data_IF_499694817409
#
_entry.id   IF_499694817409
#
_cell.length_a   1.000
_cell.length_b   1.000
_cell.length_c   1.000
_cell.angle_alpha   90.00
_cell.angle_beta   90.00
_cell.angle_gamma   90.00
#
_symmetry.space_group_name_H-M   'P 1'
#
loop_
_entity.id
_entity.type
_entity.pdbx_description
1 polymer ?
#
# COMPACT_ATOMS: atom_id res chain seq x y z
N UNK A 1 -1.60 18.31 -15.53
CA UNK A 1 -1.78 17.08 -15.79
C UNK A 1 -1.67 16.55 -13.91
N UNK A 2 -2.48 16.04 -13.40
CA UNK A 2 -1.73 15.82 -12.05
C UNK A 2 -1.07 14.28 -12.31
N UNK A 3 0.07 14.13 -11.60
CA UNK A 3 0.79 12.63 -11.55
C UNK A 3 0.91 11.90 -9.80
N UNK A 4 1.23 10.69 -9.91
CA UNK A 4 1.03 10.06 -8.68
C UNK A 4 2.41 10.96 -7.86
N UNK A 5 3.00 11.13 -8.55
CA UNK A 5 4.25 12.17 -7.60
C UNK A 5 3.84 13.42 -6.66
N UNK A 6 2.70 13.81 -7.16
CA UNK A 6 1.99 14.60 -6.61
C UNK A 6 1.16 14.68 -5.91
N UNK A 7 0.34 13.66 -5.59
CA UNK A 7 -0.41 12.82 -4.91
C UNK A 7 0.03 12.47 -3.87
N UNK A 8 0.99 11.24 -4.23
CA UNK A 8 1.76 10.69 -3.04
C UNK A 8 2.09 10.72 -1.69
N UNK A 9 2.23 10.20 -0.61
CA UNK A 9 3.18 10.45 0.37
C UNK A 9 4.71 9.79 0.20
N UNK A 10 5.78 10.92 0.22
CA UNK A 10 6.40 10.33 0.55
C UNK A 10 7.08 10.06 1.08
N UNK A 11 8.96 9.55 1.46
CA UNK A 11 9.80 8.94 2.56
C UNK A 11 9.12 7.86 3.09
N UNK A 12 8.33 6.88 2.56
CA UNK A 12 7.52 5.55 3.21
C UNK A 12 8.82 4.80 3.66
N UNK A 13 8.09 4.23 4.63
CA UNK A 13 9.55 3.12 5.23
C UNK A 13 8.99 2.22 5.00
N UNK A 14 9.64 0.89 4.27
CA UNK A 14 9.57 -0.46 4.20
C UNK A 14 9.58 -1.59 5.38
N UNK A 15 8.84 -2.24 5.35
CA UNK A 15 9.31 -3.57 6.55
C UNK A 15 9.68 -4.62 5.10
N UNK A 16 11.12 -5.19 5.74
CA UNK A 16 11.98 -6.37 5.01
C UNK A 16 11.15 -7.46 4.83
N UNK A 17 11.06 -7.89 3.88
CA UNK A 17 10.62 -9.50 3.85
C UNK A 17 11.18 -10.43 4.91
N UNK A 18 11.96 -10.24 5.67
CA UNK A 18 12.46 -11.40 6.49
C UNK A 18 12.26 -10.87 7.98
N UNK A 19 11.91 -9.55 8.25
CA UNK A 19 11.04 -9.52 9.19
C UNK A 19 9.87 -9.89 9.99
N UNK A 20 9.54 -9.76 11.22
CA UNK A 20 7.70 -10.82 11.93
C UNK A 20 6.65 -9.73 11.42
N UNK A 21 5.99 -10.32 11.30
CA UNK A 21 4.24 -9.74 11.71
C UNK A 21 4.77 -8.75 12.59
N UNK A 22 5.04 -9.13 13.44
CA UNK A 22 4.60 -8.27 14.89
C UNK A 22 6.12 -7.07 14.77
N UNK A 23 6.98 -6.84 13.98
CA UNK A 23 7.76 -6.09 13.65
C UNK A 23 6.90 -5.00 12.65
N UNK A 24 5.98 -5.46 11.67
CA UNK A 24 4.84 -4.76 11.09
C UNK A 24 4.18 -4.14 11.95
N UNK A 25 3.08 -5.04 12.84
CA UNK A 25 2.55 -4.32 13.72
C UNK A 25 2.82 -3.05 14.49
N UNK A 26 4.30 -3.46 15.05
CA UNK A 26 4.69 -1.92 15.98
C UNK A 26 5.25 -1.39 14.92
N UNK A 27 5.86 -1.40 13.81
CA UNK A 27 5.91 0.04 12.94
C UNK A 27 4.90 0.34 12.30
N UNK A 28 3.67 0.19 12.19
CA UNK A 28 2.75 0.48 11.96
C UNK A 28 1.60 1.30 13.01
N UNK A 29 1.83 1.03 14.32
CA UNK A 29 1.75 1.58 15.43
C UNK A 29 2.30 2.79 15.37
N UNK A 30 3.82 2.67 15.60
CA UNK A 30 4.78 3.92 15.10
C UNK A 30 4.95 4.74 14.32
N UNK A 31 4.12 4.86 13.41
CA UNK A 31 4.06 5.30 12.46
C UNK A 31 2.81 5.91 11.79
N UNK A 32 1.94 5.11 12.36
CA UNK A 32 0.58 5.43 12.20
C UNK A 32 -0.35 5.41 11.38
N UNK A 33 0.18 4.41 10.72
CA UNK A 33 -0.25 3.71 9.41
C UNK A 33 -1.13 2.60 9.20
N UNK A 34 -1.47 1.95 8.48
CA UNK A 34 -2.55 0.67 8.09
C UNK A 34 -1.67 -0.06 7.32
N UNK A 35 -0.75 0.08 6.53
CA UNK A 35 -0.10 -0.50 5.60
C UNK A 35 1.79 -0.11 5.77
N UNK A 36 2.17 -1.38 5.38
CA UNK A 36 3.42 -1.14 4.86
C UNK A 36 4.08 -1.62 3.09
N UNK A 37 5.02 -1.07 3.00
CA UNK A 37 5.89 -1.92 1.60
C UNK A 37 5.98 -2.62 2.19
N UNK A 38 6.53 -4.03 1.23
CA UNK A 38 7.56 -5.05 1.52
C UNK A 38 8.50 -5.02 0.67
N UNK A 39 9.84 -4.83 1.39
CA UNK A 39 10.96 -4.80 0.47
C UNK A 39 11.65 -6.21 1.25
N UNK A 40 12.45 -6.34 -0.48
CA UNK A 40 13.42 -7.36 0.07
C UNK A 40 15.23 -6.98 -0.03
N UNK A 41 16.34 -7.67 -0.07
CA UNK A 41 17.10 -7.21 0.15
C UNK A 41 17.68 -6.57 -1.03
N UNK A 42 17.27 -6.51 -2.03
CA UNK A 42 17.72 -5.42 -3.10
C UNK A 42 17.32 -4.06 -2.88
N UNK A 43 16.29 -3.75 -2.05
CA UNK A 43 15.48 -2.94 -1.63
C UNK A 43 14.53 -2.58 -2.55
N UNK A 44 14.10 -3.62 -3.41
CA UNK A 44 13.40 -3.52 -4.53
C UNK A 44 11.56 -3.67 -3.78
N UNK A 45 10.58 -3.23 -4.46
CA UNK A 45 9.39 -3.68 -3.61
C UNK A 45 9.17 -5.31 -4.08
N UNK A 46 8.31 -5.11 -3.16
CA UNK A 46 8.20 -7.59 -2.89
C UNK A 46 6.29 -7.63 -2.87
N UNK A 47 5.92 -6.47 -2.11
CA UNK A 47 4.94 -6.48 -1.72
C UNK A 47 4.14 -5.52 -1.21
N UNK A 48 3.11 -5.40 -0.46
CA UNK A 48 2.52 -4.97 0.70
C UNK A 48 1.42 -5.14 1.21
N UNK A 49 1.53 -5.13 2.82
CA UNK A 49 1.32 -5.78 4.26
C UNK A 49 -0.12 -4.80 4.85
N UNK A 50 -1.02 -5.20 4.68
CA UNK A 50 -2.17 -4.40 5.41
C UNK A 50 -2.33 -4.58 7.10
N UNK A 51 -2.46 -3.87 7.88
CA UNK A 51 -3.53 -4.86 9.26
C UNK A 51 -4.55 -5.72 9.22
N UNK A 52 -5.05 -5.34 8.06
CA UNK A 52 -6.32 -6.44 8.02
C UNK A 52 -5.77 -7.70 7.84
N UNK A 53 -4.27 -7.84 7.13
CA UNK A 53 -3.78 -9.31 6.62
C UNK A 53 -3.39 -9.80 8.19
N UNK A 54 -2.90 -9.07 8.77
CA UNK A 54 -2.67 -9.59 9.93
C UNK A 54 -3.68 -10.16 11.06
N UNK A 55 -4.73 -9.20 10.52
CA UNK A 55 -5.53 -9.82 11.80
C UNK A 55 -6.52 -11.22 11.03
N UNK A 56 -6.31 -11.45 9.78
CA UNK A 56 -7.29 -12.06 9.35
C UNK A 56 -6.14 -13.80 8.84
N UNK A 57 -5.11 -13.41 8.45
CA UNK A 57 -4.07 -14.31 7.84
C UNK A 57 -2.97 -14.77 9.42
N UNK A 58 -3.23 -14.06 10.16
CA UNK A 58 -2.15 -14.43 11.56
C UNK A 58 -3.45 -14.48 12.49
N UNK A 59 -4.28 -13.40 13.10
CA UNK A 59 -4.58 -13.87 14.57
C UNK A 59 -5.86 -14.59 14.01
N UNK A 60 -6.38 -14.19 13.22
CA UNK A 60 -8.19 -14.74 12.86
C UNK A 60 -7.47 -16.65 12.87
N UNK A 61 -6.38 -17.13 12.42
CA UNK A 61 -5.80 -18.36 12.15
C UNK A 61 -4.99 -18.84 13.09
N UNK A 62 -5.02 -18.36 14.35
CA UNK A 62 -4.58 -18.99 15.73
C UNK A 62 -3.04 -18.25 15.70
N UNK A 63 -2.29 -18.13 14.84
CA UNK A 63 -1.10 -18.06 14.61
C UNK A 63 -0.34 -16.95 15.50
N UNK A 64 0.96 -17.24 15.79
CA UNK A 64 2.12 -16.46 16.17
C UNK A 64 2.39 -15.39 15.28
N UNK A 65 2.29 -14.31 15.67
CA UNK A 65 2.92 -13.05 14.35
C UNK A 65 4.40 -12.96 14.65
N UNK A 66 5.31 -12.99 15.46
CA UNK A 66 6.09 -13.33 16.00
C UNK A 66 7.50 -14.65 15.22
N UNK A 67 6.42 -15.65 14.29
CA UNK A 67 7.32 -16.23 13.60
C UNK A 67 6.44 -16.34 12.31
N UNK A 68 5.64 -15.53 11.74
CA UNK A 68 5.55 -15.11 10.68
C UNK A 68 6.46 -14.25 10.25
N UNK A 69 6.36 -14.08 8.54
CA UNK A 69 7.47 -13.02 8.28
C UNK A 69 6.72 -12.41 7.33
N UNK A 70 7.16 -10.89 7.10
CA UNK A 70 6.47 -9.95 6.01
C UNK A 70 6.21 -10.68 4.67
N UNK A 71 7.49 -11.20 4.44
CA UNK A 71 7.77 -12.09 3.16
C UNK A 71 6.23 -13.20 2.70
N UNK A 72 6.05 -13.87 3.68
CA UNK A 72 4.77 -14.91 3.34
C UNK A 72 3.28 -13.98 3.17
N UNK A 73 3.39 -12.65 3.21
CA UNK A 73 2.28 -11.76 3.06
C UNK A 73 1.94 -11.18 1.78
N UNK A 74 3.76 -11.18 0.93
CA UNK A 74 3.92 -11.40 -0.73
C UNK A 74 2.17 -11.52 -1.69
N UNK A 75 1.67 -11.17 -1.88
CA UNK A 75 0.87 -11.51 -2.80
C UNK A 75 0.68 -10.64 -4.41
N UNK A 76 -0.23 -10.52 -4.62
CA UNK A 76 -0.52 -10.03 -6.03
C UNK A 76 0.24 -8.17 -5.63
N UNK A 77 1.02 -7.65 -6.75
CA UNK A 77 1.70 -6.63 -6.32
C UNK A 77 1.02 -5.54 -7.47
N UNK A 78 0.06 -4.38 -7.09
CA UNK A 78 0.19 -3.75 -7.94
C UNK A 78 1.14 -2.23 -7.62
N UNK A 79 1.10 -1.40 -9.03
CA UNK A 79 2.07 -0.32 -8.14
C UNK A 79 2.10 0.39 -9.47
N UNK A 80 2.57 1.92 -9.77
CA UNK A 80 1.96 2.90 -10.80
C UNK A 80 3.51 3.73 -10.69
N UNK A 81 4.13 4.36 -11.89
CA UNK A 81 5.16 5.33 -11.94
C UNK A 81 4.93 6.82 -11.26
N UNK A 82 5.77 7.02 -10.76
CA UNK A 82 5.55 8.05 -10.89
C UNK A 82 5.16 9.47 -11.04
N UNK A 83 5.63 9.09 -12.48
CA UNK A 83 4.86 10.00 -14.01
C UNK A 83 3.54 9.60 -14.28
N UNK A 84 2.97 8.28 -13.84
CA UNK A 84 1.53 8.38 -14.31
C UNK A 84 0.78 9.38 -13.92
N UNK A 85 -0.46 9.43 -14.56
CA UNK A 85 -1.06 10.35 -14.40
C UNK A 85 -2.31 10.01 -13.19
N UNK A 86 -2.99 10.84 -12.90
CA UNK A 86 -3.58 10.35 -11.90
C UNK A 86 -4.92 10.05 -12.09
N UNK A 87 -5.36 9.85 -13.07
CA UNK A 87 -6.59 8.91 -13.58
C UNK A 87 -6.02 7.51 -14.19
N UNK A 88 -4.67 7.13 -14.51
CA UNK A 88 -4.15 5.80 -14.03
C UNK A 88 -4.43 5.50 -12.69
N UNK A 89 -3.81 6.24 -11.72
CA UNK A 89 -3.63 6.03 -10.15
C UNK A 89 -5.19 5.27 -10.04
N UNK A 90 -6.13 6.25 -10.65
CA UNK A 90 -7.85 5.83 -9.82
C UNK A 90 -8.41 4.62 -10.55
N UNK A 91 -7.60 4.28 -11.85
CA UNK A 91 -8.02 3.11 -12.29
C UNK A 91 -7.57 1.84 -11.82
N UNK A 92 -6.41 2.04 -11.58
CA UNK A 92 -5.79 0.76 -11.01
C UNK A 92 -6.32 0.51 -9.94
N UNK A 93 -6.33 1.28 -8.91
CA UNK A 93 -6.82 1.53 -7.47
C UNK A 93 -8.80 0.68 -7.66
N UNK A 94 -9.06 1.11 -8.56
CA UNK A 94 -10.75 0.78 -8.94
C UNK A 94 -10.51 -0.57 -9.39
N UNK A 95 -9.83 -0.76 -10.44
CA UNK A 95 -9.75 -1.99 -11.15
C UNK A 95 -9.74 -3.37 -10.59
N UNK A 96 -8.89 -3.12 -9.30
CA UNK A 96 -8.08 -3.99 -8.76
C UNK A 96 -8.63 -3.73 -6.80
N UNK A 97 -9.54 -3.10 -6.79
CA UNK A 97 -10.34 -2.74 -5.33
C UNK A 97 -9.05 -2.69 -4.18
N UNK A 98 -8.00 -2.12 -4.79
CA UNK A 98 -7.42 -1.65 -3.53
C UNK A 98 -7.11 -0.49 -3.29
N UNK A 99 -6.76 -0.01 -1.91
CA UNK A 99 -7.23 1.29 -1.36
C UNK A 99 -5.98 1.70 -1.04
N UNK A 100 -4.41 1.56 -1.14
CA UNK A 100 -3.08 2.13 -1.10
C UNK A 100 -2.89 1.68 -2.30
N UNK A 101 -1.48 2.03 -3.10
CA UNK A 101 -1.09 1.68 -4.06
C UNK A 101 0.63 2.39 -4.61
N UNK A 102 1.55 1.62 -4.09
CA UNK A 102 2.78 2.07 -4.31
C UNK A 102 3.15 2.76 -5.04
N UNK A 103 4.34 3.61 -5.51
CA UNK A 103 4.77 4.60 -6.54
C UNK A 103 5.91 4.32 -6.47
N UNK A 104 6.28 3.83 -8.20
CA UNK A 104 7.96 3.18 -7.98
C UNK A 104 8.73 4.41 -9.47
N UNK A 105 9.63 4.49 -9.30
CA UNK A 105 10.49 5.09 -9.87
C UNK A 105 12.04 4.92 -10.47
N UNK A 106 12.36 3.70 -11.42
CA UNK A 106 13.94 3.76 -11.21
C UNK A 106 13.98 2.41 -10.97
N UNK A 107 12.89 1.64 -10.37
CA UNK A 107 12.63 0.58 -9.75
C UNK A 107 12.53 0.48 -8.55
N UNK A 108 12.15 1.53 -8.24
CA UNK A 108 12.45 1.75 -6.27
C UNK A 108 11.30 1.96 -6.14
N UNK A 109 10.88 2.11 -4.50
CA UNK A 109 10.30 2.90 -3.67
C UNK A 109 10.03 4.31 -3.74
N UNK A 110 9.29 5.09 -4.34
CA UNK A 110 9.11 6.65 -4.06
C UNK A 110 8.51 7.28 -2.96
N UNK A 111 6.94 6.60 -3.13
CA UNK A 111 6.41 6.72 -2.65
C UNK A 111 5.18 5.73 -2.11
N UNK A 112 3.69 6.37 -1.26
CA UNK A 112 2.77 5.21 -1.44
C UNK A 112 1.48 6.41 -1.41
N UNK A 113 0.26 6.14 -2.36
CA UNK A 113 -0.95 6.43 -2.57
C UNK A 113 -1.78 6.01 -1.51
N UNK A 114 -2.38 6.67 -0.99
CA UNK A 114 -4.06 6.16 0.17
C UNK A 114 -4.80 7.02 -0.37
N UNK A 115 -6.28 6.41 0.04
CA UNK A 115 -7.41 7.37 0.62
C UNK A 115 -7.05 8.18 0.63
N UNK A 116 -6.63 8.64 1.76
CA UNK A 116 -6.37 9.90 2.34
C UNK A 116 -6.11 11.26 1.52
N UNK A 117 -4.90 10.55 0.61
CA UNK A 117 -4.43 11.22 -0.05
C UNK A 117 -5.37 12.01 -1.50
N UNK A 118 -5.94 10.63 -1.64
CA UNK A 118 -6.77 11.45 -2.90
C UNK A 118 -8.11 12.36 -1.96
N UNK A 119 -8.22 11.98 -1.04
CA UNK A 119 -9.42 13.03 -0.51
C UNK A 119 -8.94 14.44 -0.36
N UNK A 120 -7.35 14.75 -0.19
CA UNK A 120 -7.22 15.80 -0.25
C UNK A 120 -6.88 16.36 -1.57
N UNK A 121 -6.62 15.33 -2.60
CA UNK A 121 -6.44 16.14 -4.18
C UNK A 121 -7.48 16.06 -5.28
N UNK A 122 -8.48 15.10 -5.08
CA UNK A 122 -8.93 15.03 -5.96
C UNK A 122 -10.52 15.49 -5.61
N UNK A 123 -11.66 16.53 -6.51
CA UNK A 123 -12.54 16.74 -6.00
C UNK A 123 -13.65 15.76 -5.92
N UNK A 124 -14.80 16.59 -5.06
CA UNK A 124 -15.92 15.52 -4.35
C UNK A 124 -16.46 15.17 -5.49
N UNK A 125 -16.95 15.09 -6.58
CA UNK A 125 -17.20 14.10 -7.51
C UNK A 125 -16.21 13.24 -7.91
N UNK A 126 -14.86 13.36 -8.05
CA UNK A 126 -13.96 12.57 -8.34
C UNK A 126 -13.96 11.51 -7.18
N UNK A 127 -13.95 11.92 -5.96
CA UNK A 127 -13.72 10.93 -4.70
C UNK A 127 -14.98 10.16 -4.72
N UNK A 128 -16.32 10.49 -4.61
CA UNK A 128 -17.49 10.32 -4.69
C UNK A 128 -17.22 8.88 -5.70
N UNK A 129 -17.12 8.72 -6.90
CA UNK A 129 -16.80 8.00 -7.84
C UNK A 129 -16.14 7.16 -7.46
N UNK A 130 -14.93 7.30 -6.91
CA UNK A 130 -13.95 6.18 -6.52
C UNK A 130 -14.28 5.09 -5.52
N UNK A 131 -14.82 6.27 -4.65
CA UNK A 131 -14.71 5.45 -3.82
C UNK A 131 -16.25 4.14 -3.52
N UNK A 132 -17.30 4.82 -4.34
CA UNK A 132 -18.28 3.56 -5.04
C UNK A 132 -17.62 2.68 -5.90
N UNK A 133 -16.80 2.44 -6.77
CA UNK A 133 -16.38 1.71 -7.54
C UNK A 133 -15.17 0.81 -6.43
N UNK A 134 -14.47 1.47 -5.97
CA UNK A 134 -13.11 0.40 -4.89
C UNK A 134 -13.83 -0.08 -4.20
N UNK A 135 -15.02 0.25 -3.26
CA UNK A 135 -16.23 -0.96 -2.62
C UNK A 135 -17.04 -1.54 -3.47
N UNK A 136 -17.23 -1.76 -4.13
CA UNK A 136 -18.69 -2.13 -5.07
C UNK A 136 -18.20 -3.82 -5.12
N UNK A 137 -19.17 -4.14 -4.72
CA UNK A 137 -19.20 -5.63 -4.61
C UNK A 137 -20.30 -6.51 -6.04
#
# INVERSE_FOLDING_TARGET
>A
MTTAREIMNAGVQCIKENQSLLDAAQMMRDLDVGSLPICGRDDKLHGIITDRDIVLRCVADGRDPSSMTAGEMSGHLHWVNADDDVSHVLRTMEDNQIRRLPVIEDHRLVGMVSEADLARHLDETQLAEFVERVYAR
#
